data_IF_442513491480
#
_entry.id   IF_442513491480
#
_cell.length_a   1.000
_cell.length_b   1.000
_cell.length_c   1.000
_cell.angle_alpha   90.00
_cell.angle_beta   90.00
_cell.angle_gamma   90.00
#
_symmetry.space_group_name_H-M   'P 1'
#
loop_
_entity.id
_entity.type
_entity.pdbx_description
1 polymer ?
#
# COMPACT_ATOMS: atom_id res chain seq x y z
N UNK A 1 -17.10 45.25 -21.92
CA UNK A 1 -17.64 44.23 -21.52
C UNK A 1 -15.89 43.28 -21.46
N UNK A 2 -15.56 42.83 -19.93
CA UNK A 2 -14.87 42.13 -19.85
C UNK A 2 -14.77 40.37 -19.20
N UNK A 3 -14.57 39.71 -20.32
CA UNK A 3 -15.05 38.42 -20.13
C UNK A 3 -14.60 37.51 -18.72
N UNK A 4 -15.42 37.23 -17.77
CA UNK A 4 -15.56 36.84 -16.52
C UNK A 4 -16.39 35.29 -17.50
N UNK A 5 -14.94 34.54 -17.59
CA UNK A 5 -15.47 32.80 -17.88
C UNK A 5 -15.65 32.58 -16.69
N UNK A 6 -16.88 32.01 -16.07
CA UNK A 6 -17.57 31.24 -15.21
C UNK A 6 -17.43 29.90 -15.34
N UNK A 7 -15.98 29.13 -15.20
CA UNK A 7 -16.07 27.89 -15.06
C UNK A 7 -17.13 27.25 -13.67
N UNK A 8 -18.33 26.88 -15.06
CA UNK A 8 -19.33 26.29 -13.87
C UNK A 8 -18.58 24.57 -14.03
N UNK A 9 -18.15 24.63 -13.30
CA UNK A 9 -17.50 23.00 -13.19
C UNK A 9 -18.56 22.26 -12.42
N UNK A 10 -19.38 21.08 -13.72
CA UNK A 10 -20.22 20.51 -13.89
C UNK A 10 -19.52 19.37 -12.63
N UNK A 11 -19.69 19.31 -11.37
CA UNK A 11 -19.54 18.49 -10.51
C UNK A 11 -20.46 17.20 -10.52
N UNK A 12 -20.28 16.55 -11.31
CA UNK A 12 -20.51 15.12 -11.63
C UNK A 12 -20.65 14.75 -9.60
N UNK A 13 -21.58 14.79 -8.93
CA UNK A 13 -21.57 14.22 -7.40
C UNK A 13 -20.77 13.50 -7.44
N UNK A 14 -19.24 13.49 -7.45
CA UNK A 14 -18.29 12.40 -7.12
C UNK A 14 -19.00 12.08 -5.64
N UNK A 15 -19.23 10.70 -5.19
CA UNK A 15 -19.71 10.32 -3.92
C UNK A 15 -19.30 9.16 -3.13
N UNK A 16 -17.90 9.53 -3.66
CA UNK A 16 -16.62 8.24 -3.09
C UNK A 16 -16.62 8.27 -2.12
N UNK A 17 -16.21 7.35 -1.15
CA UNK A 17 -15.71 6.79 0.00
C UNK A 17 -14.41 5.85 -0.39
N UNK A 18 -13.10 5.91 0.69
CA UNK A 18 -12.46 5.29 0.50
C UNK A 18 -11.43 4.49 1.33
N UNK A 19 -11.20 3.51 1.72
CA UNK A 19 -10.65 3.37 3.12
C UNK A 19 -9.41 2.74 2.67
N UNK A 20 -8.26 2.73 3.11
CA UNK A 20 -6.83 2.38 2.45
C UNK A 20 -6.48 1.76 3.82
N UNK A 21 -5.96 0.53 3.31
CA UNK A 21 -5.31 -0.46 4.61
C UNK A 21 -3.93 -0.74 4.18
N UNK A 22 -2.75 -0.64 5.14
CA UNK A 22 -1.22 -0.55 5.04
C UNK A 22 -1.34 -1.73 5.94
N UNK A 23 -0.49 -2.45 4.99
CA UNK A 23 -0.22 -4.13 5.50
C UNK A 23 1.65 -3.36 6.74
N UNK A 24 1.19 -2.92 8.06
CA UNK A 24 2.62 -3.00 8.79
C UNK A 24 3.31 -4.35 9.00
N UNK A 25 3.55 -5.39 8.73
CA UNK A 25 3.68 -6.26 8.65
C UNK A 25 5.67 -6.11 8.81
N UNK A 26 6.66 -7.19 9.28
CA UNK A 26 7.73 -7.14 9.61
C UNK A 26 8.22 -6.97 7.59
N UNK A 27 7.66 -7.88 6.78
CA UNK A 27 8.33 -7.98 5.62
C UNK A 27 8.57 -5.97 4.77
N UNK A 28 7.98 -5.63 5.28
CA UNK A 28 7.81 -4.12 5.01
C UNK A 28 9.11 -3.28 5.63
N UNK A 29 9.94 -3.98 6.63
CA UNK A 29 11.24 -3.40 6.55
C UNK A 29 11.73 -3.62 6.32
N UNK A 30 12.09 -4.51 4.92
CA UNK A 30 13.13 -4.84 4.01
C UNK A 30 13.56 -3.50 3.24
N UNK A 31 14.64 -3.49 3.11
CA UNK A 31 15.02 -2.45 2.45
C UNK A 31 15.97 -2.73 1.04
N UNK A 32 15.12 -1.17 0.06
CA UNK A 32 15.24 -1.17 -0.95
C UNK A 32 16.63 -0.27 -1.31
N UNK A 33 17.75 -1.12 -2.17
CA UNK A 33 18.55 -0.41 -3.00
C UNK A 33 18.77 0.49 -3.84
N UNK A 34 18.65 1.54 -3.12
CA UNK A 34 18.62 3.10 -4.42
C UNK A 34 19.44 2.57 -5.37
N UNK A 35 20.59 2.22 -5.51
CA UNK A 35 21.46 1.27 -6.42
C UNK A 35 21.37 0.73 -7.57
N UNK A 36 19.85 0.21 -7.77
CA UNK A 36 19.55 -0.96 -9.02
C UNK A 36 18.83 -0.55 -9.99
N UNK A 37 19.02 1.16 -10.73
CA UNK A 37 18.78 0.86 -12.41
C UNK A 37 19.36 -0.30 -13.60
N UNK A 38 18.39 -0.77 -13.74
CA UNK A 38 18.82 -1.92 -14.74
C UNK A 38 20.37 -1.89 -15.88
N UNK A 39 21.08 -0.83 -15.49
CA UNK A 39 22.10 -0.40 -16.50
C UNK A 39 23.23 -0.06 -16.00
N UNK A 40 23.83 -0.70 -14.91
CA UNK A 40 25.00 -0.12 -14.56
C UNK A 40 26.00 -1.12 -13.82
N UNK A 41 25.72 -2.29 -15.43
CA UNK A 41 26.86 -3.62 -15.34
C UNK A 41 28.33 -3.47 -15.50
N UNK A 42 29.20 -2.39 -15.08
CA UNK A 42 30.08 -2.32 -15.07
C UNK A 42 31.25 -3.01 -13.84
N UNK A 43 31.63 -4.20 -14.33
CA UNK A 43 32.62 -4.69 -12.99
C UNK A 43 33.94 -4.19 -12.70
N UNK A 44 34.64 -4.57 -12.45
CA UNK A 44 36.28 -3.42 -11.87
C UNK A 44 36.67 -3.71 -13.19
N UNK A 45 37.26 -2.60 -13.30
CA UNK A 45 38.31 -2.71 -14.31
C UNK A 45 39.51 -3.63 -13.75
N UNK A 46 39.97 -4.13 -15.11
CA UNK A 46 41.45 -4.91 -15.13
C UNK A 46 42.59 -4.14 -14.84
N UNK A 47 42.81 -2.43 -15.41
CA UNK A 47 43.87 -1.72 -15.10
C UNK A 47 44.24 -1.51 -13.66
N UNK A 48 45.40 -1.16 -12.95
CA UNK A 48 45.47 -1.46 -11.53
C UNK A 48 44.97 0.30 -10.93
N UNK A 49 45.76 1.23 -11.99
CA UNK A 49 45.37 2.23 -11.59
C UNK A 49 43.36 2.91 -11.64
N UNK A 50 42.89 2.42 -12.68
CA UNK A 50 41.95 2.55 -12.93
C UNK A 50 40.93 1.21 -11.61
N UNK A 51 40.68 0.60 -10.74
CA UNK A 51 40.85 -0.50 -9.81
C UNK A 51 40.84 0.26 -8.91
N UNK A 52 41.76 0.49 -8.67
CA UNK A 52 42.07 2.23 -7.63
C UNK A 52 41.25 2.86 -7.13
N UNK A 53 41.08 3.92 -8.31
CA UNK A 53 40.10 4.55 -8.37
C UNK A 53 38.59 4.55 -8.17
N UNK A 54 38.28 3.31 -8.76
CA UNK A 54 36.67 2.58 -8.91
C UNK A 54 36.71 2.19 -6.95
N UNK A 55 37.82 1.48 -6.45
CA UNK A 55 37.72 1.08 -5.00
C UNK A 55 37.49 2.80 -4.14
N UNK A 56 38.19 3.71 -4.53
CA UNK A 56 38.57 5.25 -4.05
C UNK A 56 36.47 5.48 -4.02
N UNK A 57 36.03 5.67 -5.16
CA UNK A 57 34.32 5.97 -5.53
C UNK A 57 33.86 5.20 -5.14
N UNK A 58 34.00 3.91 -5.07
CA UNK A 58 33.21 3.08 -3.93
C UNK A 58 33.48 3.29 -2.39
N UNK A 59 34.51 3.83 -1.53
CA UNK A 59 34.50 3.87 -0.37
C UNK A 59 33.99 5.42 -0.27
N UNK A 60 33.90 6.44 -0.99
CA UNK A 60 33.42 7.33 -0.95
C UNK A 60 31.90 7.86 -0.97
N UNK A 61 31.25 6.71 -2.10
CA UNK A 61 30.12 6.39 -2.07
C UNK A 61 28.95 5.22 -1.48
N UNK A 62 29.87 5.12 -0.37
CA UNK A 62 29.37 4.81 0.86
C UNK A 62 28.58 5.06 1.99
N UNK A 63 28.76 6.28 1.67
CA UNK A 63 28.44 7.18 3.46
C UNK A 63 27.34 7.83 3.06
N UNK A 64 26.52 7.91 1.84
CA UNK A 64 25.34 7.73 1.56
C UNK A 64 24.00 7.20 0.15
N UNK A 65 24.49 6.24 0.62
CA UNK A 65 23.25 4.68 0.06
C UNK A 65 21.94 5.00 1.06
N UNK A 66 21.26 6.18 0.39
CA UNK A 66 20.03 6.50 1.08
C UNK A 66 19.07 4.67 0.78
N UNK A 67 19.15 4.09 2.00
CA UNK A 67 18.34 3.03 1.72
C UNK A 67 16.81 3.27 2.31
N UNK A 68 15.93 2.97 1.72
CA UNK A 68 14.57 2.81 1.88
C UNK A 68 14.30 2.35 1.62
N UNK A 69 13.48 1.66 3.27
CA UNK A 69 12.50 0.70 3.49
C UNK A 69 10.86 0.74 2.62
N UNK A 70 10.70 -0.41 2.06
CA UNK A 70 9.42 -0.68 1.70
C UNK A 70 7.87 0.40 2.31
N UNK A 71 8.08 0.29 3.87
CA UNK A 71 7.31 1.19 4.81
C UNK A 71 7.16 3.15 4.10
N UNK A 72 8.87 3.27 3.74
CA UNK A 72 8.84 4.53 3.98
C UNK A 72 8.43 4.99 2.23
N UNK A 73 8.35 4.06 1.57
CA UNK A 73 8.00 4.69 -0.03
C UNK A 73 5.95 4.31 0.19
N UNK A 74 5.88 3.83 1.26
CA UNK A 74 4.14 3.41 1.24
C UNK A 74 4.02 4.49 1.64
N UNK A 75 4.47 5.27 3.08
CA UNK A 75 3.84 6.72 3.38
C UNK A 75 4.48 7.68 2.90
N UNK A 76 5.20 7.79 1.71
CA UNK A 76 5.49 8.59 0.35
C UNK A 76 4.41 8.68 -0.82
N UNK A 77 3.91 7.45 -0.97
CA UNK A 77 2.63 7.16 -1.92
C UNK A 77 1.20 7.91 -1.00
N UNK A 78 1.25 7.46 0.12
CA UNK A 78 -0.22 8.08 0.79
C UNK A 78 -0.11 9.33 1.15
N UNK A 79 1.26 9.82 1.38
CA UNK A 79 1.17 11.67 1.55
C UNK A 79 0.94 12.07 0.01
N UNK A 80 1.07 11.74 -0.76
CA UNK A 80 0.88 12.00 -2.01
C UNK A 80 -0.42 11.54 -2.49
N UNK A 81 -1.21 11.02 -2.24
CA UNK A 81 -2.50 10.70 -2.07
C UNK A 81 -3.53 11.32 -1.37
N UNK A 82 -3.31 11.67 -0.30
CA UNK A 82 -3.88 12.44 1.09
C UNK A 82 -4.15 13.41 -0.56
N UNK A 83 -2.62 13.95 -0.55
CA UNK A 83 -3.14 15.84 -1.19
C UNK A 83 -4.24 15.47 -2.64
N UNK A 84 -4.27 14.16 -3.06
CA UNK A 84 -4.96 13.87 -3.87
C UNK A 84 -6.41 14.07 -3.36
N UNK A 85 -6.81 13.05 -2.43
CA UNK A 85 -8.32 13.13 -1.86
C UNK A 85 -8.60 14.60 -1.33
N UNK A 86 -7.64 15.21 -0.70
CA UNK A 86 -8.41 16.34 -0.33
C UNK A 86 -8.57 17.45 -0.96
N UNK A 87 -7.38 17.21 -2.69
CA UNK A 87 -8.32 18.37 -3.59
C UNK A 87 -9.62 17.74 -4.13
N UNK A 88 -9.62 16.26 -4.24
CA UNK A 88 -11.15 16.26 -4.80
C UNK A 88 -12.45 16.23 -4.21
N UNK A 89 -11.93 16.36 -2.74
CA UNK A 89 -13.39 16.02 -1.54
C UNK A 89 -13.86 14.90 -1.58
N UNK A 90 -13.22 13.52 -1.99
CA UNK A 90 -13.76 12.41 -1.60
C UNK A 90 -13.32 11.76 0.13
N UNK A 91 -14.58 11.13 0.28
CA UNK A 91 -14.28 10.75 1.52
C UNK A 91 -13.87 9.93 1.96
N UNK A 92 -12.20 9.62 3.16
CA UNK A 92 -11.21 8.47 3.03
C UNK A 92 -11.07 8.33 5.06
N UNK A 93 -10.43 7.01 4.94
CA UNK A 93 -10.01 6.60 6.05
C UNK A 93 -8.37 5.98 5.55
N UNK A 94 -7.72 5.87 6.61
CA UNK A 94 -6.53 5.75 6.51
C UNK A 94 -5.86 4.46 7.97
N UNK A 95 -5.60 3.34 7.71
CA UNK A 95 -5.69 2.54 9.27
C UNK A 95 -4.24 1.81 8.24
N UNK A 96 -3.95 1.45 9.36
CA UNK A 96 -2.89 -0.17 9.19
C UNK A 96 -3.33 -0.82 10.34
N UNK A 97 -2.65 -2.40 9.84
CA UNK A 97 -2.57 -3.59 10.22
C UNK A 97 -1.46 -4.24 10.60
N UNK A 98 -1.35 -5.01 11.22
CA UNK A 98 -0.02 -6.10 11.72
C UNK A 98 -0.98 -7.44 12.43
N UNK A 99 0.03 -8.39 12.46
CA UNK A 99 -0.59 -9.79 12.83
C UNK A 99 0.22 -10.62 13.74
N UNK A 100 -0.56 -10.76 15.19
CA UNK A 100 0.45 -11.66 16.42
C UNK A 100 -0.47 -12.80 16.34
N UNK A 101 -0.82 -13.69 15.43
CA UNK A 101 -1.73 -14.61 15.70
C UNK A 101 -3.25 -14.40 15.70
N UNK A 102 -4.14 -15.57 15.93
CA UNK A 102 -5.51 -15.41 15.79
C UNK A 102 -5.83 -14.40 16.83
N UNK A 103 -5.85 -14.62 18.20
CA UNK A 103 -5.67 -14.26 19.27
C UNK A 103 -5.35 -12.72 19.27
N UNK A 104 -4.63 -12.17 18.56
CA UNK A 104 -4.15 -10.60 18.58
C UNK A 104 -3.79 -10.11 17.23
N UNK A 105 -4.57 -8.93 16.76
CA UNK A 105 -4.86 -8.93 15.32
C UNK A 105 -4.61 -7.32 15.49
N UNK A 106 -3.38 -6.43 15.18
CA UNK A 106 -3.49 -5.07 15.44
C UNK A 106 -4.26 -3.79 14.17
N UNK A 107 -4.75 -3.29 14.85
CA UNK A 107 -5.62 -2.43 13.66
C UNK A 107 -5.26 -1.07 14.28
N UNK A 108 -4.39 0.11 13.14
CA UNK A 108 -4.02 0.86 13.72
C UNK A 108 -5.04 2.15 13.20
N UNK A 109 -5.48 3.04 14.00
CA UNK A 109 -6.37 4.40 13.07
C UNK A 109 -4.97 5.42 12.95
N UNK A 110 -4.87 5.26 11.56
CA UNK A 110 -4.21 6.90 11.44
C UNK A 110 -5.23 7.96 11.08
N UNK A 111 -5.85 7.55 9.78
CA UNK A 111 -7.03 8.72 10.32
C UNK A 111 -8.22 7.71 10.24
N UNK A 112 -9.14 8.28 10.92
CA UNK A 112 -10.55 7.67 10.88
C UNK A 112 -11.27 8.11 9.28
N UNK A 113 -12.15 7.56 9.00
CA UNK A 113 -12.96 7.95 8.18
C UNK A 113 -13.79 9.14 7.92
N UNK A 114 -14.13 9.43 8.96
CA UNK A 114 -15.21 10.22 10.02
C UNK A 114 -13.98 11.70 10.56
N UNK A 115 -13.18 11.60 11.03
CA UNK A 115 -11.96 12.08 10.86
C UNK A 115 -11.38 13.52 9.75
N UNK A 116 -11.11 14.31 9.89
CA UNK A 116 -11.09 15.53 9.15
C UNK A 116 -9.36 15.29 9.39
N UNK A 117 -8.30 15.79 8.19
CA UNK A 117 -7.41 15.91 8.06
C UNK A 117 -6.21 16.77 9.09
N UNK A 118 -5.71 16.45 10.07
CA UNK A 118 -4.81 17.63 11.13
C UNK A 118 -3.63 17.26 11.19
N UNK A 119 -2.61 18.04 11.73
CA UNK A 119 -1.21 17.77 11.72
C UNK A 119 -0.87 16.74 12.81
N UNK A 120 -1.78 16.21 13.11
CA UNK A 120 -2.00 14.89 14.29
C UNK A 120 -1.88 13.51 13.31
N UNK A 121 -2.71 13.90 12.34
CA UNK A 121 -2.50 12.85 11.40
C UNK A 121 -1.31 12.50 10.64
N UNK A 122 -1.04 13.80 10.57
CA UNK A 122 0.61 13.91 9.55
C UNK A 122 1.28 13.19 10.33
N UNK A 123 0.93 13.34 11.73
CA UNK A 123 2.33 12.90 13.05
C UNK A 123 2.06 10.94 13.21
N UNK A 124 1.28 11.07 12.79
CA UNK A 124 0.74 9.44 12.78
C UNK A 124 0.88 8.90 11.81
N UNK A 125 1.03 9.41 10.22
CA UNK A 125 1.33 8.62 9.37
C UNK A 125 3.45 8.67 9.11
N UNK A 126 3.96 9.60 9.72
CA UNK A 126 5.31 10.18 9.95
C UNK A 126 5.55 8.65 10.67
N UNK A 127 4.91 8.18 12.50
CA UNK A 127 5.15 7.28 13.03
C UNK A 127 4.74 5.92 12.84
N UNK A 128 4.08 5.73 11.01
CA UNK A 128 4.04 4.43 11.15
C UNK A 128 5.40 3.56 10.55
N UNK A 129 5.29 2.35 11.34
CA UNK A 129 6.74 1.71 10.96
C UNK A 129 6.22 -0.24 11.08
N UNK A 130 7.25 -0.88 10.48
CA UNK A 130 6.93 -2.50 10.15
C UNK A 130 6.81 -3.22 11.23
N UNK A 131 6.15 -4.17 12.01
CA UNK A 131 5.82 -4.67 13.00
C UNK A 131 6.13 -6.24 12.36
N UNK A 132 4.73 -7.08 13.40
CA UNK A 132 5.23 -8.11 13.36
C UNK A 132 4.47 -8.97 12.30
N UNK A 133 3.13 -9.96 12.24
CA UNK A 133 2.82 -10.63 10.83
C UNK A 133 2.25 -10.21 9.85
N UNK A 134 1.36 -11.02 9.20
CA UNK A 134 0.35 -10.46 8.23
C UNK A 134 -0.68 -11.17 8.04
N UNK A 135 -1.55 -10.71 8.90
CA UNK A 135 -3.03 -10.98 9.12
C UNK A 135 -4.11 -10.17 8.52
N UNK A 136 -4.33 -10.35 7.30
CA UNK A 136 -5.48 -9.39 6.79
C UNK A 136 -7.36 -9.62 6.63
N UNK A 137 -7.16 -10.99 7.07
CA UNK A 137 -8.95 -11.01 6.83
C UNK A 137 -9.58 -10.42 7.93
N UNK A 138 -9.55 -9.57 9.43
CA UNK A 138 -9.86 -9.26 10.51
C UNK A 138 -9.52 -8.05 9.99
N UNK A 139 -8.64 -7.68 9.64
CA UNK A 139 -8.05 -6.06 9.07
C UNK A 139 -9.24 -5.65 7.64
N UNK A 140 -9.47 -6.53 7.10
CA UNK A 140 -10.53 -6.16 6.19
C UNK A 140 -11.88 -6.55 6.83
N UNK A 141 -12.26 -7.15 7.42
CA UNK A 141 -13.83 -6.90 7.76
C UNK A 141 -13.90 -5.82 8.33
N UNK A 142 -12.94 -5.48 9.68
CA UNK A 142 -13.38 -3.84 10.61
C UNK A 142 -12.98 -2.71 9.39
N UNK A 143 -12.36 -3.28 8.38
CA UNK A 143 -12.21 -2.05 7.39
C UNK A 143 -13.87 -1.76 6.39
N UNK A 144 -14.03 -3.15 6.58
CA UNK A 144 -15.48 -3.10 5.58
C UNK A 144 -16.69 -2.60 6.64
N UNK A 145 -16.79 -2.41 7.68
CA UNK A 145 -17.79 -2.56 8.71
C UNK A 145 -17.81 -1.03 8.53
N UNK A 146 -16.61 -0.04 8.72
CA UNK A 146 -16.21 1.82 8.75
C UNK A 146 -16.82 1.78 7.10
N UNK A 147 -16.28 1.10 6.35
CA UNK A 147 -17.07 1.69 4.75
C UNK A 147 -18.45 1.39 4.42
N UNK A 148 -18.88 0.41 5.17
CA UNK A 148 -20.37 -0.02 5.37
C UNK A 148 -21.29 0.58 5.57
N UNK A 149 -20.96 2.09 6.54
CA UNK A 149 -21.65 2.81 7.69
C UNK A 149 -21.64 3.92 6.82
N UNK A 150 -20.68 4.32 5.84
CA UNK A 150 -20.91 5.54 5.06
C UNK A 150 -21.95 5.47 4.22
N UNK A 151 -22.38 6.59 3.38
CA UNK A 151 -23.59 6.98 2.71
C UNK A 151 -23.34 6.98 1.13
N UNK A 152 -22.36 6.84 0.65
CA UNK A 152 -21.18 7.25 -0.50
C UNK A 152 -21.38 6.00 -1.33
N UNK A 153 -22.22 6.64 -2.64
CA UNK A 153 -22.48 5.38 -3.52
C UNK A 153 -21.52 4.42 -3.94
N UNK A 154 -20.25 5.58 -4.45
CA UNK A 154 -19.09 4.14 -4.05
C UNK A 154 -17.99 4.33 -2.93
N UNK A 155 -18.04 2.85 -3.08
CA UNK A 155 -17.39 2.46 -1.80
C UNK A 155 -16.25 1.56 -2.26
N UNK A 156 -14.85 2.01 -1.55
CA UNK A 156 -13.63 1.16 -2.34
C UNK A 156 -12.77 0.90 -0.89
N UNK A 157 -12.30 -0.31 -0.97
CA UNK A 157 -11.50 -0.45 -0.02
C UNK A 157 -9.85 -1.02 -0.51
N UNK A 158 -8.88 -0.24 -0.41
CA UNK A 158 -7.94 -0.52 -1.07
C UNK A 158 -6.62 -1.09 0.14
N UNK A 159 -6.35 -2.16 -0.48
CA UNK A 159 -5.03 -2.74 0.37
C UNK A 159 -3.90 -2.81 -0.22
N UNK A 160 -2.78 -2.60 0.19
CA UNK A 160 -1.80 -1.79 0.27
C UNK A 160 -0.20 -2.87 1.11
N UNK A 161 -0.18 -4.20 0.48
CA UNK A 161 0.62 -5.16 1.47
C UNK A 161 1.76 -5.60 0.50
N UNK A 162 2.89 -5.52 0.66
CA UNK A 162 4.00 -6.15 0.29
C UNK A 162 4.28 -7.74 -0.17
N UNK A 163 2.97 -8.15 0.25
CA UNK A 163 3.70 -10.02 0.82
C UNK A 163 1.87 -10.83 0.65
N UNK A 164 2.58 -11.90 0.65
CA UNK A 164 1.40 -12.91 0.88
C UNK A 164 1.41 -13.12 2.26
N UNK A 165 -0.07 -13.02 2.73
CA UNK A 165 -0.77 -13.55 4.00
C UNK A 165 0.01 -14.57 4.73
N UNK A 166 0.45 -14.21 6.01
CA UNK A 166 2.01 -15.20 6.85
C UNK A 166 1.33 -14.59 8.28
N UNK A 167 1.03 -15.51 9.10
CA UNK A 167 0.75 -15.34 10.58
C UNK A 167 0.79 -16.17 11.23
N UNK A 168 1.05 -16.59 12.55
CA UNK A 168 1.34 -17.51 13.49
C UNK A 168 -0.29 -18.19 13.54
N UNK A 169 -0.08 -19.75 13.39
CA UNK A 169 -1.54 -20.30 13.60
C UNK A 169 -2.14 -20.32 12.28
N UNK A 170 -2.10 -20.07 11.41
CA UNK A 170 -2.05 -20.21 9.95
C UNK A 170 -1.39 -21.21 9.42
N UNK A 171 -0.48 -21.97 10.11
CA UNK A 171 0.53 -22.93 9.92
C UNK A 171 -0.05 -24.02 11.27
N UNK A 172 -0.61 -24.94 10.49
CA UNK A 172 -1.02 -26.57 11.12
C UNK A 172 0.10 -27.43 10.16
N UNK A 173 1.05 -27.96 10.52
CA UNK A 173 1.61 -29.13 9.44
C UNK A 173 0.91 -29.35 8.23
N UNK A 174 1.09 -29.09 7.41
CA UNK A 174 1.25 -29.92 5.56
C UNK A 174 0.54 -29.01 4.67
N UNK A 175 -0.68 -28.38 5.23
CA UNK A 175 -1.34 -27.24 4.22
C UNK A 175 -1.44 -25.73 4.46
N UNK A 176 0.08 -25.43 4.99
CA UNK A 176 0.36 -24.38 5.59
C UNK A 176 0.01 -22.71 4.81
N UNK A 177 -0.25 -23.03 3.65
CA UNK A 177 -0.32 -21.25 2.91
C UNK A 177 -1.66 -21.41 2.24
N UNK A 178 -2.08 -22.22 2.37
CA UNK A 178 -3.38 -22.19 1.38
C UNK A 178 -4.36 -21.47 2.28
N UNK A 179 -4.62 -21.66 4.15
CA UNK A 179 -5.58 -21.14 4.26
C UNK A 179 -5.77 -19.83 4.82
N UNK A 180 -3.87 -19.09 5.09
CA UNK A 180 -4.15 -17.87 5.16
C UNK A 180 -4.93 -16.81 3.55
N UNK A 181 -4.76 -17.16 2.47
CA UNK A 181 -5.01 -17.01 1.46
C UNK A 181 -6.60 -17.20 1.20
N UNK A 182 -6.72 -18.21 1.40
CA UNK A 182 -8.64 -18.20 1.30
C UNK A 182 -9.24 -17.74 2.22
N UNK A 183 -8.94 -17.55 4.28
CA UNK A 183 -9.51 -16.73 4.62
C UNK A 183 -9.40 -14.93 4.00
N UNK A 184 -8.17 -14.53 3.57
CA UNK A 184 -7.95 -13.10 3.11
C UNK A 184 -9.32 -13.34 1.65
N UNK A 185 -9.37 -14.29 0.74
CA UNK A 185 -10.30 -14.28 -0.32
C UNK A 185 -11.47 -14.30 0.12
N UNK A 186 -12.20 -14.77 1.56
CA UNK A 186 -13.45 -14.95 1.83
C UNK A 186 -13.46 -13.26 2.39
N UNK A 187 -12.76 -12.67 3.67
CA UNK A 187 -12.83 -11.16 3.74
C UNK A 187 -13.43 -10.39 2.44
N UNK A 188 -12.73 -10.49 1.97
CA UNK A 188 -13.04 -9.55 0.24
C UNK A 188 -13.88 -9.63 -0.35
N UNK A 189 -14.04 -11.21 -0.47
CA UNK A 189 -15.77 -11.61 -0.61
C UNK A 189 -16.87 -11.00 -0.14
N UNK A 190 -17.05 -10.98 1.63
CA UNK A 190 -17.26 -10.19 2.38
C UNK A 190 -17.76 -8.82 2.28
N UNK A 191 -16.64 -8.21 1.75
CA UNK A 191 -16.53 -6.78 1.54
C UNK A 191 -17.23 -6.53 -0.15
N UNK A 192 -16.80 -7.33 -0.96
CA UNK A 192 -18.15 -7.15 -2.74
C UNK A 192 -19.36 -7.44 -1.99
N UNK A 193 -19.99 -8.91 -1.10
CA UNK A 193 -21.24 -9.17 -0.97
C UNK A 193 -21.72 -7.26 -0.84
N UNK A 194 -21.05 -6.35 0.65
CA UNK A 194 -22.09 -5.63 0.93
C UNK A 194 -21.59 -4.24 -0.10
N UNK A 195 -21.50 -4.32 -1.11
CA UNK A 195 -21.13 -3.17 -2.47
C UNK A 195 -19.84 -2.51 -2.37
N UNK A 196 -18.70 -2.95 -1.51
CA UNK A 196 -17.65 -2.64 -1.47
C UNK A 196 -17.14 -2.94 -2.43
N UNK A 197 -16.17 -2.25 -2.99
CA UNK A 197 -15.12 -2.46 -3.87
C UNK A 197 -13.85 -2.93 -3.58
N UNK A 198 -12.95 -4.05 -3.06
CA UNK A 198 -11.70 -4.33 -2.93
C UNK A 198 -10.96 -4.07 -4.16
N UNK A 199 -10.16 -3.15 -4.21
CA UNK A 199 -8.37 -3.63 -4.62
C UNK A 199 -7.18 -3.91 -3.77
N UNK A 200 -6.39 -5.06 -4.60
CA UNK A 200 -5.32 -5.00 -3.53
C UNK A 200 -4.59 -4.62 -4.37
N UNK A 201 -3.16 -3.94 -3.86
CA UNK A 201 -2.37 -3.16 -4.41
C UNK A 201 -0.90 -4.17 -3.87
N UNK A 202 0.04 -4.80 -4.91
CA UNK A 202 1.51 -5.23 -3.78
C UNK A 202 2.44 -5.19 -4.83
N UNK A 203 3.53 -5.35 -4.03
CA UNK A 203 4.85 -4.96 -5.02
C UNK A 203 6.05 -6.81 -4.81
N UNK A 204 5.12 -7.88 -4.70
CA UNK A 204 5.52 -8.90 -4.60
C UNK A 204 5.87 -9.60 -5.93
N UNK A 205 6.64 -9.59 -6.70
CA UNK A 205 6.88 -9.91 -8.00
C UNK A 205 6.75 -11.47 -8.02
N UNK A 206 6.68 -12.52 -6.90
CA UNK A 206 6.69 -13.69 -7.18
C UNK A 206 4.97 -13.92 -6.30
N UNK A 207 3.91 -12.60 -6.47
CA UNK A 207 2.60 -12.45 -6.03
C UNK A 207 1.47 -13.02 -7.07
N UNK A 208 1.81 -13.44 -8.19
CA UNK A 208 0.79 -13.48 -9.19
C UNK A 208 -0.18 -15.22 -9.20
N UNK A 209 0.81 -16.08 -8.39
CA UNK A 209 0.40 -17.64 -8.29
C UNK A 209 -0.96 -17.26 -6.98
N UNK A 210 -0.44 -16.48 -6.00
CA UNK A 210 -1.35 -16.29 -4.75
C UNK A 210 -2.49 -15.37 -4.90
N UNK A 211 -2.20 -14.25 -5.50
CA UNK A 211 -3.24 -13.29 -5.84
C UNK A 211 -3.90 -13.67 -6.58
N UNK A 212 -3.88 -14.29 -7.81
CA UNK A 212 -5.37 -15.14 -8.41
C UNK A 212 -5.97 -15.86 -7.18
N UNK A 213 -5.25 -17.09 -6.71
CA UNK A 213 -6.19 -17.30 -5.94
C UNK A 213 -6.98 -16.24 -4.70
N UNK A 214 -6.40 -15.34 -3.90
CA UNK A 214 -6.56 -14.48 -3.01
C UNK A 214 -7.77 -13.28 -3.77
N UNK A 215 -7.64 -13.02 -4.48
CA UNK A 215 -8.23 -12.19 -5.17
C UNK A 215 -9.48 -12.52 -6.03
N UNK A 216 -9.34 -13.60 -6.71
CA UNK A 216 -10.51 -14.63 -7.91
C UNK A 216 -10.73 -13.28 -8.74
N UNK A 217 -11.73 -12.77 -9.18
CA UNK A 217 -12.09 -12.01 -10.02
C UNK A 217 -12.07 -10.10 -9.48
N UNK A 218 -11.91 -10.26 -8.13
CA UNK A 218 -11.77 -8.45 -7.93
C UNK A 218 -10.10 -8.25 -8.28
N UNK A 219 -10.08 -7.23 -8.81
CA UNK A 219 -9.33 -6.12 -8.82
C UNK A 219 -7.70 -6.34 -8.73
N UNK A 220 -6.67 -6.40 -8.84
CA UNK A 220 -5.56 -5.97 -8.21
C UNK A 220 -4.49 -5.94 -8.93
N UNK A 221 -3.25 -5.51 -8.72
CA UNK A 221 -1.91 -4.70 -9.50
C UNK A 221 -0.56 -4.91 -8.43
N UNK A 222 0.18 -5.73 -9.12
CA UNK A 222 1.41 -6.19 -8.58
C UNK A 222 2.50 -4.95 -9.36
N UNK A 223 3.25 -3.96 -8.98
CA UNK A 223 4.01 -3.43 -9.52
C UNK A 223 5.64 -3.80 -9.56
N UNK A 224 5.87 -3.81 -10.28
CA UNK A 224 7.41 -4.48 -11.15
C UNK A 224 8.51 -3.47 -10.39
N UNK A 225 8.11 -2.71 -10.02
CA UNK A 225 9.26 -1.44 -9.59
C UNK A 225 8.66 -1.05 -8.07
N UNK A 226 9.24 -1.06 -7.17
CA UNK A 226 8.69 -0.27 -5.92
C UNK A 226 8.49 1.37 -5.86
N UNK A 227 9.85 1.28 -6.36
CA UNK A 227 10.08 3.15 -6.49
C UNK A 227 8.75 3.84 -7.18
N UNK A 228 7.93 3.02 -8.05
CA UNK A 228 7.03 3.81 -8.60
C UNK A 228 5.76 3.54 -8.15
N UNK A 229 5.53 2.93 -6.44
CA UNK A 229 4.79 3.06 -5.42
C UNK A 229 3.76 4.31 -5.37
N UNK A 230 4.71 5.57 -5.25
CA UNK A 230 4.42 6.60 -4.57
C UNK A 230 3.64 7.30 -5.66
N UNK A 231 4.16 7.08 -7.34
CA UNK A 231 3.19 8.20 -8.03
C UNK A 231 2.02 7.21 -8.99
N UNK A 232 2.10 6.29 -8.91
CA UNK A 232 1.45 4.75 -9.13
C UNK A 232 0.04 5.00 -8.73
N UNK A 233 0.00 5.20 -6.95
CA UNK A 233 -1.01 5.07 -6.14
C UNK A 233 -2.39 6.15 -6.29
N UNK A 234 -1.99 7.36 -6.58
CA UNK A 234 -2.78 7.85 -6.71
C UNK A 234 -3.33 8.02 -8.36
N UNK A 235 -2.78 7.22 -9.03
CA UNK A 235 -3.36 6.77 -10.61
C UNK A 235 -4.25 5.67 -10.29
N UNK A 236 -3.54 5.21 -9.81
CA UNK A 236 -4.56 3.81 -9.52
C UNK A 236 -6.15 4.25 -8.98
N UNK A 237 -5.89 4.74 -7.82
CA UNK A 237 -7.15 5.81 -7.18
C UNK A 237 -8.07 6.13 -8.01
N UNK A 238 -7.66 6.94 -8.76
CA UNK A 238 -8.47 7.65 -10.19
C UNK A 238 -9.17 6.89 -11.17
N UNK A 239 -8.25 5.74 -11.50
CA UNK A 239 -9.24 4.59 -12.15
C UNK A 239 -10.27 4.11 -11.73
N UNK A 240 -10.09 3.88 -10.61
CA UNK A 240 -10.94 2.67 -9.60
C UNK A 240 -12.29 3.60 -9.41
N UNK A 241 -11.98 5.10 -8.83
CA UNK A 241 -13.37 6.20 -8.88
C UNK A 241 -14.39 7.02 -9.65
N UNK A 242 -13.44 6.30 -11.32
CA UNK A 242 -14.39 7.16 -12.04
C UNK A 242 -15.71 6.13 -12.58
#
# INVERSE_FOLDING_TARGET
PSEKVYWFRNKRERDVAVVFLLDMSASTAEAIDEGSSPGSNNGPPDDPVEYMMWLRSRREGLVKRNYKRIIDLEKEGVALLIQALESIGDTYGIYGFSGYGRENVEYYIIKDIDEGLSDSVKKRIDKVSPLHATRMGPAIRHATSKLHSQTAKTKILFLISDGRPQDRGYSREGVEKEYAVHDTHMALLEAKRKDIMPFCLTVDKSGHDYLKAMCGDMRYEVLADIWTLPQRLPLLYRQLSV
#
